data_IF_433264606569
#
_entry.id   IF_433264606569
#
_cell.length_a   1.000
_cell.length_b   1.000
_cell.length_c   1.000
_cell.angle_alpha   90.00
_cell.angle_beta   90.00
_cell.angle_gamma   90.00
#
_symmetry.space_group_name_H-M   'P 1'
#
loop_
_entity.id
_entity.type
_entity.pdbx_description
1 polymer ?
#
# COMPACT_ATOMS: atom_id res chain seq x y z
N UNK A 1 -0.47 -14.65 -7.96
CA UNK A 1 -1.03 -14.79 -6.42
C UNK A 1 -1.95 -13.64 -5.59
N UNK A 2 -3.39 -13.50 -5.37
CA UNK A 2 -4.02 -12.61 -4.74
C UNK A 2 -3.67 -12.93 -3.65
N UNK A 3 -3.22 -11.37 -2.48
CA UNK A 3 -3.15 -11.32 -1.26
C UNK A 3 -4.17 -9.92 -0.95
N UNK A 4 -5.00 -10.36 0.73
CA UNK A 4 -5.70 -9.27 0.76
C UNK A 4 -4.89 -8.44 2.03
N UNK A 5 -4.90 -7.42 1.24
CA UNK A 5 -4.49 -6.49 2.42
C UNK A 5 -4.92 -5.79 3.43
N UNK A 6 -4.83 -5.53 4.53
CA UNK A 6 -5.92 -4.53 5.43
C UNK A 6 -5.07 -3.87 6.65
N UNK A 7 -5.68 -2.27 6.24
CA UNK A 7 -5.01 -1.17 6.53
C UNK A 7 -5.36 -0.88 7.29
N UNK A 8 -4.63 -0.10 8.37
CA UNK A 8 -5.34 0.12 10.20
C UNK A 8 -4.55 1.69 10.48
N UNK A 9 -5.03 2.10 11.10
CA UNK A 9 -4.45 3.24 11.63
C UNK A 9 -4.52 4.63 10.76
N UNK A 10 -3.70 5.25 10.70
CA UNK A 10 -2.79 5.86 9.78
C UNK A 10 -2.82 6.00 8.39
N UNK A 11 -2.51 5.19 7.79
CA UNK A 11 -2.42 4.23 7.04
C UNK A 11 -3.62 3.98 6.03
N UNK A 12 -4.74 3.62 6.90
CA UNK A 12 -6.31 3.65 6.32
C UNK A 12 -6.72 4.84 6.34
N UNK A 13 -6.69 6.06 7.14
CA UNK A 13 -6.94 7.41 6.66
C UNK A 13 -6.20 8.14 5.56
N UNK A 14 -5.40 7.83 5.60
CA UNK A 14 -4.15 8.22 4.16
C UNK A 14 -4.72 7.63 2.69
N UNK A 15 -4.93 5.97 2.87
CA UNK A 15 -5.28 6.00 1.88
C UNK A 15 -6.43 6.01 0.93
N UNK A 16 -7.40 6.38 2.18
CA UNK A 16 -9.09 6.02 1.78
C UNK A 16 -9.61 4.61 2.19
N UNK A 17 -8.43 3.57 2.25
CA UNK A 17 -9.18 2.12 1.88
C UNK A 17 -8.74 1.03 2.95
N UNK A 18 -9.42 0.41 3.50
CA UNK A 18 -9.73 -0.36 4.92
C UNK A 18 -8.84 -1.83 4.30
N UNK A 19 -9.26 -2.23 3.15
CA UNK A 19 -8.78 -3.77 2.28
C UNK A 19 -8.54 -3.26 1.00
N UNK A 20 -7.81 -4.10 0.39
CA UNK A 20 -6.96 -4.16 -1.14
C UNK A 20 -6.61 -5.66 -1.59
N UNK A 21 -7.37 -5.64 -2.36
CA UNK A 21 -6.58 -7.18 -3.11
C UNK A 21 -4.89 -6.70 -3.89
N UNK A 22 -4.25 -7.20 -3.89
CA UNK A 22 -3.01 -6.81 -3.92
C UNK A 22 -2.70 -8.46 -5.17
N UNK A 23 -2.48 -8.03 -6.33
CA UNK A 23 -1.66 -9.28 -7.33
C UNK A 23 0.08 -9.14 -7.28
N UNK A 24 0.14 -10.50 -6.76
CA UNK A 24 1.96 -10.61 -6.43
C UNK A 24 2.02 -11.73 -7.46
N UNK A 25 3.57 -11.89 -7.29
CA UNK A 25 4.39 -12.61 -7.86
C UNK A 25 4.10 -14.25 -7.02
N UNK A 26 4.11 -15.34 -7.21
CA UNK A 26 4.57 -16.65 -6.88
C UNK A 26 6.05 -16.64 -6.29
N UNK A 27 5.87 -16.92 -4.71
CA UNK A 27 7.22 -16.51 -4.22
C UNK A 27 7.50 -15.50 -3.58
N UNK A 28 6.96 -14.41 -4.09
CA UNK A 28 7.43 -13.18 -3.41
C UNK A 28 7.27 -13.17 -1.86
N UNK A 29 8.43 -12.57 -0.82
CA UNK A 29 8.37 -12.73 0.44
C UNK A 29 7.37 -11.41 0.81
N UNK A 30 7.09 -12.01 2.21
CA UNK A 30 6.03 -10.76 2.84
C UNK A 30 6.69 -9.07 3.25
N UNK A 31 8.49 -9.37 3.00
CA UNK A 31 9.19 -7.98 3.06
C UNK A 31 8.67 -7.15 1.98
N UNK A 32 9.06 -7.69 0.76
CA UNK A 32 8.68 -7.33 -0.90
C UNK A 32 7.36 -6.54 -1.15
N UNK A 33 6.53 -7.11 -0.26
CA UNK A 33 5.09 -6.76 -0.45
C UNK A 33 4.62 -6.12 0.55
N UNK A 34 5.59 -5.87 1.83
CA UNK A 34 5.95 -4.71 2.16
C UNK A 34 6.56 -3.13 1.49
N UNK A 35 7.32 -3.33 1.07
CA UNK A 35 8.27 -3.00 -0.16
C UNK A 35 7.24 -1.97 -0.71
N UNK A 36 6.69 -2.64 -1.61
CA UNK A 36 5.49 -2.22 -2.68
C UNK A 36 4.77 -1.66 -2.32
N UNK A 37 4.16 -1.65 -1.33
CA UNK A 37 3.32 -1.02 -0.53
C UNK A 37 3.51 0.50 -0.10
N UNK A 38 4.90 0.43 0.22
CA UNK A 38 5.40 1.52 0.83
C UNK A 38 5.74 2.39 -0.28
N UNK A 39 5.96 1.81 -1.40
CA UNK A 39 6.43 2.30 -2.72
C UNK A 39 5.50 3.05 -3.26
N UNK A 40 3.72 2.46 -3.64
CA UNK A 40 2.84 3.13 -3.70
C UNK A 40 2.26 4.31 -2.60
N UNK A 41 2.57 4.24 -1.58
CA UNK A 41 2.09 5.33 -0.58
C UNK A 41 3.13 6.59 -0.82
N UNK A 42 5.10 6.03 -0.85
CA UNK A 42 5.52 7.21 -1.06
C UNK A 42 5.27 8.45 -2.56
N UNK A 43 4.63 7.32 -3.33
CA UNK A 43 3.91 7.84 -4.70
C UNK A 43 2.86 9.07 -4.38
N UNK A 44 1.93 8.55 -3.48
CA UNK A 44 0.55 9.03 -3.14
C UNK A 44 0.97 10.49 -1.79
N UNK A 45 1.82 9.82 -1.11
CA UNK A 45 2.77 11.32 0.03
C UNK A 45 3.13 12.31 -0.80
N UNK A 46 3.89 11.87 -2.20
CA UNK A 46 4.62 13.28 -3.07
C UNK A 46 3.44 13.69 -4.18
N UNK A 47 2.33 12.93 -3.87
CA UNK A 47 0.81 13.68 -4.69
C UNK A 47 0.36 14.96 -3.37
N UNK A 48 0.50 15.03 -2.41
CA UNK A 48 -0.58 15.31 -1.46
C UNK A 48 0.37 16.57 -1.29
N UNK A 49 1.57 16.53 -1.04
CA UNK A 49 2.62 17.42 -1.07
C UNK A 49 2.72 18.94 -1.95
N UNK A 50 2.41 18.34 -3.38
CA UNK A 50 1.92 19.16 -4.26
C UNK A 50 0.54 20.26 -4.72
N UNK A 51 -0.18 20.20 -3.26
CA UNK A 51 -1.77 20.53 -3.07
C UNK A 51 -1.20 21.45 -2.01
N UNK A 52 0.07 21.85 -1.40
CA UNK A 52 -0.14 22.68 -0.39
C UNK A 52 0.28 24.39 -1.09
#
# INVERSE_FOLDING_TARGET
MKVNVRYFGQFRDFTGKRDEVLEVAVGITVEEIREHVRGIYAKMAAKEEVLV
#
